data_IF_745676058853
#
_entry.id   IF_745676058853
#
_cell.length_a   1.000
_cell.length_b   1.000
_cell.length_c   1.000
_cell.angle_alpha   90.00
_cell.angle_beta   90.00
_cell.angle_gamma   90.00
#
_symmetry.space_group_name_H-M   'P 1'
#
loop_
_entity.id
_entity.type
_entity.pdbx_description
1 polymer ?
#
# COMPACT_ATOMS: atom_id res chain seq x y z
N UNK A 1 24.59 15.60 27.45
CA UNK A 1 25.29 15.86 26.37
C UNK A 1 25.27 15.13 25.15
N UNK A 2 24.85 15.17 23.91
CA UNK A 2 24.18 14.78 23.37
C UNK A 2 25.72 14.07 22.27
N UNK A 3 26.42 12.52 22.02
CA UNK A 3 27.51 12.34 21.36
C UNK A 3 27.24 12.47 19.66
N UNK A 4 26.07 13.10 19.35
CA UNK A 4 25.59 12.89 17.48
C UNK A 4 26.34 14.29 17.22
N UNK A 5 26.69 15.25 17.86
CA UNK A 5 27.05 16.32 17.37
C UNK A 5 29.06 16.28 17.26
N UNK A 6 29.10 15.67 17.79
CA UNK A 6 30.83 15.56 17.71
C UNK A 6 30.76 14.55 16.08
N UNK A 7 30.05 13.99 15.95
CA UNK A 7 30.37 13.02 14.54
C UNK A 7 30.08 13.87 13.38
N UNK A 8 29.47 14.38 13.40
CA UNK A 8 28.72 15.60 12.05
C UNK A 8 30.07 16.15 11.88
N UNK A 9 30.44 16.88 13.25
CA UNK A 9 31.56 17.96 12.81
C UNK A 9 33.07 17.04 12.31
N UNK A 10 33.24 15.91 12.62
CA UNK A 10 33.86 14.83 12.50
C UNK A 10 34.23 14.47 10.57
N UNK A 11 32.72 13.66 10.18
CA UNK A 11 32.09 14.11 8.70
C UNK A 11 32.79 15.24 7.77
N UNK A 12 31.89 16.27 8.69
CA UNK A 12 32.64 17.57 7.98
C UNK A 12 33.95 17.72 7.40
N UNK A 13 34.52 17.68 8.86
CA UNK A 13 36.12 18.15 8.51
C UNK A 13 36.75 17.30 7.99
N UNK A 14 37.15 15.75 7.65
CA UNK A 14 37.06 14.79 6.65
C UNK A 14 36.77 15.27 5.36
N UNK A 15 35.66 15.42 4.89
CA UNK A 15 34.78 16.37 3.58
C UNK A 15 35.77 17.25 3.14
N UNK A 16 36.00 18.30 3.91
CA UNK A 16 36.71 19.54 3.30
C UNK A 16 38.37 18.73 3.61
N UNK A 17 38.52 18.15 4.01
CA UNK A 17 40.22 17.72 4.32
C UNK A 17 40.35 16.76 3.07
N UNK A 18 39.77 15.86 2.41
CA UNK A 18 39.35 15.07 0.63
C UNK A 18 39.81 16.14 -0.28
N UNK A 19 38.58 17.15 0.20
CA UNK A 19 38.21 18.02 -1.11
C UNK A 19 39.89 18.71 -1.52
N UNK A 20 40.65 18.69 -0.59
CA UNK A 20 42.06 19.29 -0.59
C UNK A 20 43.24 18.44 -1.19
N UNK A 21 42.96 17.10 -1.24
CA UNK A 21 44.13 16.08 -1.33
C UNK A 21 44.35 16.37 -2.89
N UNK A 22 45.60 15.46 -3.30
CA UNK A 22 45.96 15.64 -4.62
C UNK A 22 46.06 13.82 -4.86
N UNK A 23 46.15 13.64 -6.32
CA UNK A 23 45.64 11.99 -6.78
C UNK A 23 46.35 11.19 -6.20
N UNK A 24 47.64 11.49 -5.65
CA UNK A 24 48.45 10.51 -4.82
C UNK A 24 48.11 9.95 -3.49
N UNK A 25 47.71 11.10 -2.94
CA UNK A 25 47.33 10.68 -1.85
C UNK A 25 46.12 10.11 -1.50
N UNK A 26 44.98 11.03 -2.39
CA UNK A 26 43.59 10.12 -2.53
C UNK A 26 43.32 8.78 -3.10
N UNK A 27 44.55 8.09 -3.79
CA UNK A 27 44.79 6.78 -4.24
C UNK A 27 45.51 6.00 -2.52
N UNK A 28 45.99 6.86 -1.95
CA UNK A 28 46.43 6.41 -0.44
C UNK A 28 45.22 5.86 0.41
N UNK A 29 44.52 7.07 0.70
CA UNK A 29 43.20 7.22 1.12
C UNK A 29 41.85 5.89 0.65
N UNK A 30 41.83 5.77 -0.55
CA UNK A 30 41.12 4.70 -1.33
C UNK A 30 41.42 3.30 -0.34
N UNK A 31 43.14 3.19 -0.66
CA UNK A 31 43.77 1.77 -0.44
C UNK A 31 43.63 1.76 1.51
N UNK A 32 44.29 3.01 2.10
CA UNK A 32 43.19 2.70 3.27
C UNK A 32 41.71 2.36 3.73
N UNK A 33 41.08 2.83 2.92
CA UNK A 33 39.58 2.68 3.13
C UNK A 33 38.89 0.84 2.56
N UNK A 34 39.65 0.40 1.74
CA UNK A 34 39.93 -0.68 0.82
C UNK A 34 38.58 -0.90 -0.22
N UNK A 35 38.64 0.16 -0.75
CA UNK A 35 37.90 1.13 -1.70
C UNK A 35 38.52 0.42 -2.84
N UNK A 36 38.45 -0.72 -3.22
CA UNK A 36 38.56 -1.36 -4.78
C UNK A 36 39.25 -2.80 -5.24
N UNK A 37 39.18 -3.68 -3.75
CA UNK A 37 39.26 -4.89 -3.56
C UNK A 37 37.83 -6.15 -4.04
N UNK A 38 36.59 -4.80 -5.07
CA UNK A 38 36.00 -5.77 -5.56
C UNK A 38 36.08 -6.05 -6.80
N UNK A 39 34.62 -6.86 -7.07
CA UNK A 39 34.64 -6.94 -8.80
C UNK A 39 34.11 -5.66 -9.50
N UNK A 40 33.83 -5.00 -8.97
CA UNK A 40 33.75 -3.69 -9.83
C UNK A 40 34.66 -2.38 -9.72
N UNK A 41 35.87 -2.48 -9.47
CA UNK A 41 36.73 -1.47 -10.11
C UNK A 41 38.07 -1.14 -9.33
N UNK A 42 38.80 -1.88 -10.21
CA UNK A 42 40.48 -1.07 -9.99
C UNK A 42 40.58 0.16 -10.04
N UNK A 43 41.69 0.71 -8.97
CA UNK A 43 41.59 2.04 -9.24
C UNK A 43 42.72 2.53 -10.37
N UNK A 44 43.13 2.00 -10.72
CA UNK A 44 44.08 2.38 -11.76
C UNK A 44 42.86 2.86 -13.21
N UNK A 45 43.29 4.10 -13.30
CA UNK A 45 43.01 5.24 -14.50
C UNK A 45 41.80 5.85 -14.12
N UNK A 46 41.40 6.06 -12.41
CA UNK A 46 40.98 6.54 -12.08
C UNK A 46 40.83 8.27 -11.86
N UNK A 47 40.44 9.36 -12.35
CA UNK A 47 40.39 10.53 -12.14
C UNK A 47 40.34 11.09 -11.02
N UNK A 48 41.18 12.22 -10.57
CA UNK A 48 41.07 12.81 -8.89
C UNK A 48 39.37 12.79 -8.57
N UNK A 49 38.98 13.23 -9.44
CA UNK A 49 37.09 13.71 -9.31
C UNK A 49 36.23 12.26 -8.76
N UNK A 50 36.93 11.15 -9.70
CA UNK A 50 36.49 9.68 -9.38
C UNK A 50 36.77 9.29 -8.25
N UNK A 51 37.96 9.33 -7.61
CA UNK A 51 39.26 8.96 -6.55
C UNK A 51 37.81 9.67 -5.00
N UNK A 52 37.64 11.08 -5.61
CA UNK A 52 37.05 11.88 -4.31
C UNK A 52 35.65 11.41 -4.38
N UNK A 53 34.78 11.04 -5.31
CA UNK A 53 33.35 10.67 -5.28
C UNK A 53 33.40 9.24 -4.54
N UNK A 54 34.64 8.23 -4.69
CA UNK A 54 34.61 7.22 -4.47
C UNK A 54 34.33 7.37 -2.61
N UNK A 55 35.47 8.02 -2.11
CA UNK A 55 35.60 8.52 -0.73
C UNK A 55 34.93 8.84 -0.02
N UNK A 56 33.61 10.07 -0.44
CA UNK A 56 33.28 10.77 -0.12
C UNK A 56 31.71 9.78 -0.35
N UNK A 57 31.23 9.09 -1.12
CA UNK A 57 30.41 8.05 -0.97
C UNK A 57 30.30 6.86 0.21
N UNK A 58 31.79 6.60 0.41
CA UNK A 58 31.57 5.80 1.66
C UNK A 58 31.77 5.90 2.81
N UNK A 59 32.09 7.40 2.95
CA UNK A 59 32.21 8.05 4.42
C UNK A 59 31.01 8.85 4.67
N UNK A 60 29.88 9.08 3.54
CA UNK A 60 28.52 9.26 3.57
C UNK A 60 27.49 8.09 3.23
N UNK A 61 27.85 6.99 3.52
CA UNK A 61 27.49 6.18 3.49
C UNK A 61 26.53 5.15 4.47
N UNK A 62 25.46 4.35 4.26
CA UNK A 62 24.46 3.80 5.37
C UNK A 62 25.69 2.50 6.21
N UNK A 63 26.06 2.08 5.32
CA UNK A 63 27.15 1.16 5.43
C UNK A 63 27.95 1.45 6.80
N UNK A 64 28.81 2.56 6.94
CA UNK A 64 28.70 2.84 8.40
C UNK A 64 28.56 3.50 9.54
N UNK A 65 26.60 3.55 9.17
CA UNK A 65 25.89 3.31 10.15
C UNK A 65 25.39 2.83 10.91
N UNK A 66 25.50 1.10 9.97
CA UNK A 66 25.59 0.30 10.75
C UNK A 66 26.55 -0.84 11.12
N UNK A 67 27.70 0.20 11.75
CA UNK A 67 28.55 -0.69 12.59
C UNK A 67 28.20 -0.39 13.66
N UNK A 68 29.27 -0.93 15.03
CA UNK A 68 28.43 -1.21 16.69
C UNK A 68 29.08 0.15 16.81
N UNK A 69 30.01 0.86 16.21
CA UNK A 69 30.36 2.13 16.70
C UNK A 69 29.83 3.41 15.76
N UNK A 70 29.33 3.23 15.31
CA UNK A 70 28.50 4.14 13.77
C UNK A 70 29.82 4.59 12.80
N UNK A 71 30.51 3.78 12.98
CA UNK A 71 32.08 4.25 11.78
C UNK A 71 32.81 5.37 12.60
N UNK A 72 32.74 5.17 14.08
CA UNK A 72 34.04 6.63 14.83
C UNK A 72 35.30 6.08 15.02
N UNK A 73 35.73 4.58 15.00
CA UNK A 73 37.11 4.54 14.67
C UNK A 73 37.79 4.52 13.52
N UNK A 74 36.78 4.20 11.97
CA UNK A 74 36.97 4.32 11.02
C UNK A 74 36.83 6.10 10.52
N UNK A 75 36.62 6.88 10.96
CA UNK A 75 36.64 8.70 10.77
C UNK A 75 37.84 8.99 11.87
N UNK A 76 38.10 8.72 12.68
CA UNK A 76 39.10 8.92 13.79
C UNK A 76 40.78 8.65 13.24
N UNK A 77 40.51 7.75 12.24
CA UNK A 77 41.95 6.94 11.86
C UNK A 77 41.90 7.46 10.35
N UNK A 78 40.80 7.77 9.73
CA UNK A 78 40.75 8.77 8.57
C UNK A 78 41.30 10.31 8.57
N UNK A 79 40.95 10.95 9.93
CA UNK A 79 41.28 12.06 10.66
C UNK A 79 42.89 12.16 11.07
N UNK A 80 43.14 11.18 11.45
CA UNK A 80 44.61 11.39 11.61
C UNK A 80 45.50 10.88 10.37
N UNK A 81 45.49 9.58 9.77
CA UNK A 81 46.00 10.22 8.37
C UNK A 81 45.77 11.10 7.46
N UNK A 82 44.53 12.10 7.85
CA UNK A 82 44.71 13.02 7.08
C UNK A 82 45.84 14.37 7.48
N UNK A 83 45.43 14.69 8.78
CA UNK A 83 46.18 15.62 9.82
C UNK A 83 47.95 15.01 9.13
N UNK A 84 48.20 14.06 8.93
CA UNK A 84 49.62 13.74 8.65
C UNK A 84 50.11 13.70 7.25
N UNK A 85 48.91 14.37 6.34
CA UNK A 85 49.53 15.38 5.27
C UNK A 85 49.64 16.67 5.15
N UNK A 86 49.49 17.28 6.07
CA UNK A 86 49.21 19.21 6.46
C UNK A 86 50.28 19.08 7.26
N UNK A 87 50.73 18.15 7.83
CA UNK A 87 52.30 18.73 9.10
C UNK A 87 53.57 18.01 7.91
N UNK A 88 53.49 17.39 6.87
CA UNK A 88 54.57 16.98 6.46
C UNK A 88 55.04 17.65 4.94
N UNK A 89 54.16 18.98 4.78
CA UNK A 89 54.36 20.18 3.88
C UNK A 89 54.49 21.37 4.09
N UNK A 90 55.43 21.20 5.62
CA UNK A 90 56.07 22.60 6.56
C UNK A 90 57.48 22.44 6.58
N UNK A 91 58.02 21.22 5.91
CA UNK A 91 59.39 21.43 6.19
C UNK A 91 60.46 20.92 4.52
N UNK A 92 60.10 22.13 3.55
CA UNK A 92 61.00 22.03 2.41
C UNK A 92 60.50 23.03 1.32
N UNK A 93 60.90 24.09 1.79
CA UNK A 93 61.80 24.96 0.61
C UNK A 93 61.76 26.39 1.29
N UNK A 94 62.90 26.31 1.75
CA UNK A 94 63.70 27.59 1.45
C UNK A 94 64.90 27.74 0.29
N UNK A 95 64.60 29.35 -0.72
CA UNK A 95 65.49 29.83 -0.99
C UNK A 95 65.54 29.79 -2.61
N UNK A 96 64.90 30.62 -3.62
CA UNK A 96 65.57 31.53 -4.72
C UNK A 96 65.14 32.95 -4.77
N UNK A 97 65.45 34.14 -4.26
CA UNK A 97 65.37 35.36 -4.61
C UNK A 97 64.33 35.56 -5.94
N UNK A 98 63.78 36.73 -5.91
CA UNK A 98 63.13 37.59 -6.84
C UNK A 98 62.14 38.38 -6.35
N UNK A 99 61.94 39.81 -5.99
CA UNK A 99 60.73 40.90 -5.71
C UNK A 99 60.86 41.56 -7.53
N UNK A 100 59.75 41.76 -8.24
CA UNK A 100 59.93 43.59 -7.81
C UNK A 100 58.32 43.58 -7.80
N UNK A 101 57.79 44.44 -6.35
CA UNK A 101 57.13 46.29 -6.60
C UNK A 101 55.54 45.83 -7.55
N UNK A 102 54.44 45.85 -6.61
CA UNK A 102 52.85 46.47 -6.86
C UNK A 102 52.68 47.33 -8.07
N UNK A 103 51.12 47.01 -8.28
CA UNK A 103 50.81 48.14 -8.78
C UNK A 103 49.46 47.90 -8.83
N UNK A 104 48.04 48.31 -8.77
CA UNK A 104 46.81 48.21 -8.06
C UNK A 104 45.57 47.95 -9.08
N UNK A 105 44.81 47.02 -9.47
CA UNK A 105 43.08 47.50 -9.62
C UNK A 105 42.66 46.40 -10.13
N UNK A 106 41.00 46.23 -9.28
CA UNK A 106 40.22 45.10 -9.85
C UNK A 106 40.21 43.99 -8.97
N UNK A 107 39.27 44.20 -8.11
CA UNK A 107 38.66 43.10 -6.74
C UNK A 107 37.32 42.77 -8.02
N UNK A 108 36.99 41.30 -8.50
CA UNK A 108 35.85 41.14 -8.69
C UNK A 108 35.56 39.81 -6.92
N UNK A 109 34.83 40.48 -6.48
CA UNK A 109 34.22 39.88 -5.11
C UNK A 109 33.50 38.34 -5.86
N UNK A 110 34.58 37.31 -5.77
CA UNK A 110 34.47 36.15 -6.13
C UNK A 110 33.54 35.46 -4.59
N UNK A 111 32.48 35.24 -4.51
CA UNK A 111 30.97 34.99 -4.08
C UNK A 111 31.29 33.64 -3.53
N UNK A 112 31.68 33.40 -1.80
CA UNK A 112 31.95 32.27 -1.18
C UNK A 112 31.51 31.01 -1.67
N UNK A 113 30.80 29.90 -2.77
CA UNK A 113 30.48 28.99 -3.22
C UNK A 113 31.19 27.85 -2.89
N UNK A 114 31.43 27.59 -2.11
CA UNK A 114 32.38 26.32 -1.76
C UNK A 114 31.74 25.51 -0.77
N UNK A 115 30.27 25.33 -0.26
CA UNK A 115 29.42 24.42 0.62
C UNK A 115 28.63 23.58 -0.46
N UNK A 116 29.01 23.43 -1.70
CA UNK A 116 28.00 22.36 -2.49
C UNK A 116 28.57 21.26 -2.84
N UNK A 117 29.14 20.25 -1.70
CA UNK A 117 29.59 18.53 -1.71
C UNK A 117 28.96 18.02 -0.71
N UNK A 118 28.02 17.02 -1.10
CA UNK A 118 27.18 15.95 -0.59
C UNK A 118 26.14 16.58 0.50
N UNK A 119 25.39 17.76 0.55
CA UNK A 119 23.94 17.73 1.20
C UNK A 119 23.00 16.49 0.32
N UNK A 120 22.70 15.98 1.11
CA UNK A 120 21.50 15.04 0.74
C UNK A 120 20.45 15.54 0.14
N UNK A 121 20.12 16.31 -1.05
CA UNK A 121 19.02 17.09 -1.10
C UNK A 121 17.75 16.83 -0.56
N UNK A 122 16.85 17.55 -0.16
CA UNK A 122 15.84 17.56 0.57
C UNK A 122 14.95 16.85 -0.31
N UNK A 123 14.03 15.39 -0.66
CA UNK A 123 13.32 14.82 -1.28
C UNK A 123 11.78 14.63 -0.92
N UNK A 124 10.73 14.51 -1.15
CA UNK A 124 9.19 14.35 -0.85
C UNK A 124 9.40 13.28 -1.18
N UNK A 125 8.96 11.91 -0.65
CA UNK A 125 8.93 10.47 -0.40
C UNK A 125 7.59 10.42 -0.82
N UNK A 126 7.23 9.75 -1.79
CA UNK A 126 5.84 9.87 -2.95
C UNK A 126 5.85 11.15 -3.86
N UNK A 127 4.63 10.88 -4.40
CA UNK A 127 3.96 11.60 -5.61
C UNK A 127 3.04 12.40 -5.55
N UNK A 128 3.35 13.79 -5.93
CA UNK A 128 1.80 14.43 -5.26
C UNK A 128 0.83 14.15 -6.93
N UNK A 129 -0.27 13.82 -7.29
CA UNK A 129 -1.14 13.32 -7.89
C UNK A 129 -2.31 14.01 -7.95
N UNK A 130 -3.30 13.77 -9.17
CA UNK A 130 -4.68 13.88 -8.99
C UNK A 130 -4.87 13.60 -7.42
N UNK A 131 -6.33 14.54 -7.34
CA UNK A 131 -7.22 14.52 -6.43
C UNK A 131 -7.98 13.58 -6.64
N UNK A 132 -7.75 12.27 -5.15
CA UNK A 132 -8.88 10.97 -5.35
C UNK A 132 -7.90 9.87 -5.96
N UNK A 133 -6.90 9.77 -6.15
CA UNK A 133 -6.01 8.57 -6.56
C UNK A 133 -5.34 7.98 -5.25
N UNK A 134 -5.77 6.43 -4.70
CA UNK A 134 -4.60 5.88 -3.50
C UNK A 134 -3.85 5.95 -3.60
N UNK A 135 -3.16 5.87 -4.72
CA UNK A 135 -1.79 5.52 -4.40
C UNK A 135 -0.60 7.17 -4.43
N UNK A 136 -1.50 8.07 -4.03
CA UNK A 136 -1.20 9.47 -4.10
C UNK A 136 -0.98 9.76 -2.96
N UNK A 137 0.55 10.78 -2.81
CA UNK A 137 0.65 11.19 -1.39
C UNK A 137 -0.28 11.95 -0.89
N UNK A 138 -0.95 11.40 0.57
CA UNK A 138 -1.86 12.09 1.17
C UNK A 138 -1.41 13.37 1.77
N UNK A 139 -2.06 14.93 1.97
CA UNK A 139 -1.66 16.17 2.44
C UNK A 139 -1.47 16.05 4.02
N UNK A 140 -2.18 15.53 4.75
CA UNK A 140 -0.88 15.04 6.03
C UNK A 140 0.22 14.01 6.17
N UNK A 141 0.56 13.07 5.37
CA UNK A 141 2.09 13.05 4.75
C UNK A 141 2.95 13.59 4.34
N UNK A 142 2.45 14.64 3.41
CA UNK A 142 3.04 15.67 3.02
C UNK A 142 3.41 16.93 4.37
N UNK A 143 2.56 17.48 4.50
CA UNK A 143 2.56 18.32 5.70
C UNK A 143 3.63 17.79 6.64
N UNK A 144 3.19 16.41 7.33
CA UNK A 144 4.65 15.97 8.24
C UNK A 144 6.26 16.24 7.69
N UNK A 145 5.93 15.75 6.03
CA UNK A 145 7.54 15.93 5.33
C UNK A 145 8.13 17.29 5.39
N UNK A 146 6.82 18.36 5.42
CA UNK A 146 7.76 19.66 5.35
C UNK A 146 7.50 19.98 6.93
N UNK A 147 7.34 19.92 7.44
CA UNK A 147 7.38 19.99 9.11
C UNK A 147 8.44 19.84 9.66
N UNK A 148 9.04 18.56 8.75
CA UNK A 148 10.29 17.75 9.49
C UNK A 148 11.26 18.61 8.55
N UNK A 149 11.19 18.77 7.55
CA UNK A 149 12.05 19.54 6.55
C UNK A 149 12.49 20.84 7.24
N UNK A 150 10.97 21.81 8.15
CA UNK A 150 11.61 22.95 8.52
C UNK A 150 12.41 22.88 9.81
N UNK A 151 11.92 21.83 10.75
CA UNK A 151 12.69 21.55 12.17
C UNK A 151 14.26 21.29 11.72
N UNK A 152 14.85 20.53 10.70
CA UNK A 152 16.31 20.18 10.10
C UNK A 152 16.78 21.14 10.05
N UNK A 153 15.68 22.34 9.36
CA UNK A 153 16.29 24.42 9.35
C UNK A 153 16.70 24.04 7.72
N UNK A 154 16.18 22.92 7.06
CA UNK A 154 16.25 22.84 5.30
C UNK A 154 15.98 24.20 4.65
N UNK A 155 16.12 25.18 4.09
CA UNK A 155 16.04 26.38 3.62
C UNK A 155 14.67 26.42 2.37
N UNK A 156 14.08 27.10 2.80
CA UNK A 156 12.20 27.00 2.27
C UNK A 156 12.57 26.62 0.91
N UNK A 157 13.56 27.65 -0.13
CA UNK A 157 13.73 27.25 -1.21
C UNK A 157 13.85 25.69 -2.11
N UNK A 158 14.45 24.73 -1.10
CA UNK A 158 15.12 24.02 -1.67
C UNK A 158 13.57 22.67 -1.33
N UNK A 159 12.92 23.14 -0.32
CA UNK A 159 11.61 22.51 0.03
C UNK A 159 10.79 22.31 -1.04
N UNK A 160 10.80 23.49 -1.65
CA UNK A 160 9.88 24.34 -2.29
C UNK A 160 10.23 23.42 -3.90
N UNK A 161 11.05 23.38 -4.07
CA UNK A 161 12.10 23.04 -5.27
C UNK A 161 11.86 21.03 -4.71
N UNK A 162 11.73 20.92 -3.60
CA UNK A 162 11.53 19.21 -3.90
C UNK A 162 9.78 18.75 -3.98
N UNK A 163 9.18 19.61 -3.32
CA UNK A 163 7.83 19.71 -3.83
C UNK A 163 7.74 19.77 -5.29
N UNK A 164 8.07 20.49 -6.00
CA UNK A 164 8.00 21.10 -7.55
C UNK A 164 7.46 19.38 -7.73
N UNK A 165 9.19 19.07 -7.49
CA UNK A 165 9.74 17.22 -8.51
C UNK A 165 9.17 16.24 -7.87
N UNK A 166 7.82 16.56 -6.93
CA UNK A 166 7.36 15.31 -6.23
C UNK A 166 5.80 15.58 -6.89
N UNK A 167 5.72 16.94 -7.51
CA UNK A 167 4.41 16.50 -8.35
C UNK A 167 4.81 15.73 -10.18
N UNK A 168 3.19 15.24 -10.49
CA UNK A 168 3.26 13.85 -11.24
C UNK A 168 3.88 15.04 -12.41
N UNK A 169 4.95 14.47 -13.23
CA UNK A 169 4.79 15.43 -14.36
C UNK A 169 3.56 15.42 -15.68
N UNK A 170 3.18 16.51 -16.08
CA UNK A 170 1.54 16.82 -17.01
C UNK A 170 0.55 17.41 -15.97
N UNK A 171 0.78 17.52 -14.89
CA UNK A 171 -0.40 18.22 -13.70
C UNK A 171 0.38 19.91 -13.78
N UNK A 172 -1.09 20.22 -14.64
CA UNK A 172 -1.05 21.90 -14.27
C UNK A 172 -0.51 22.58 -13.38
N UNK A 173 -0.33 22.02 -12.17
CA UNK A 173 -0.20 22.52 -11.05
C UNK A 173 1.29 22.66 -11.16
N UNK A 174 1.84 21.83 -11.67
CA UNK A 174 3.37 21.48 -11.73
C UNK A 174 4.29 22.73 -12.26
N UNK A 175 3.71 23.34 -13.43
CA UNK A 175 3.52 24.47 -14.40
C UNK A 175 3.71 25.51 -13.49
N UNK A 176 1.89 25.54 -13.28
CA UNK A 176 2.11 26.89 -12.39
C UNK A 176 2.73 27.69 -11.34
N UNK A 177 3.38 26.59 -10.47
CA UNK A 177 4.43 26.40 -9.38
C UNK A 177 5.66 27.34 -9.74
N UNK A 178 6.25 26.38 -10.72
CA UNK A 178 7.44 26.39 -11.63
C UNK A 178 7.76 28.03 -12.02
N UNK A 179 6.28 28.21 -12.26
CA UNK A 179 6.36 29.94 -13.44
C UNK A 179 6.36 31.15 -12.11
N UNK A 180 5.53 30.76 -10.77
CA UNK A 180 5.81 31.62 -9.47
C UNK A 180 7.03 31.88 -8.74
N UNK A 181 6.82 33.36 -8.90
CA UNK A 181 8.64 33.71 -8.47
C UNK A 181 8.14 34.17 -7.22
N UNK A 182 9.08 33.74 -6.08
CA UNK A 182 9.00 34.39 -4.47
C UNK A 182 7.94 33.40 -3.80
N UNK A 183 7.69 32.69 -3.59
CA UNK A 183 6.35 31.50 -3.43
C UNK A 183 7.06 31.07 -1.86
N UNK A 184 6.44 31.30 -0.85
CA UNK A 184 6.18 30.92 0.20
C UNK A 184 5.73 29.94 1.01
N UNK A 185 6.27 29.63 1.76
CA UNK A 185 6.04 28.33 2.68
C UNK A 185 4.34 27.83 3.13
N UNK A 186 3.90 29.08 3.52
CA UNK A 186 2.44 29.13 3.92
C UNK A 186 1.29 29.08 2.97
N UNK A 187 1.53 29.80 1.92
CA UNK A 187 1.25 29.94 0.59
C UNK A 187 1.13 28.64 -0.38
N UNK A 188 2.21 28.06 -0.51
CA UNK A 188 2.56 26.98 -0.82
C UNK A 188 1.46 25.69 -0.21
N UNK A 189 1.69 26.15 0.83
CA UNK A 189 0.59 24.70 2.00
C UNK A 189 -1.20 25.15 1.05
N UNK A 190 -1.46 26.18 1.42
CA UNK A 190 -2.68 26.80 1.25
C UNK A 190 -3.04 25.62 -0.84
N UNK A 191 -2.02 26.43 -1.40
CA UNK A 191 -2.43 25.29 -2.63
C UNK A 191 -2.56 24.22 -3.07
N UNK A 192 -1.86 23.38 -2.27
CA UNK A 192 -1.44 21.98 -2.18
C UNK A 192 -2.36 21.43 -1.28
N UNK A 193 -3.22 22.26 -0.10
CA UNK A 193 -4.48 21.67 0.62
C UNK A 193 -5.58 21.85 -0.93
N UNK A 194 -5.70 22.80 -1.74
CA UNK A 194 -6.41 23.36 -2.22
C UNK A 194 -6.14 21.79 -3.43
N UNK A 195 -5.16 21.57 -3.91
CA UNK A 195 -5.29 20.55 -4.89
C UNK A 195 -5.34 19.18 -4.51
N UNK A 196 -5.16 18.51 -3.15
CA UNK A 196 -5.48 17.33 -3.07
C UNK A 196 -6.67 16.97 -2.53
N UNK A 197 -7.39 18.28 -2.14
CA UNK A 197 -9.05 18.04 -2.20
C UNK A 197 -8.91 16.84 -1.08
N UNK A 198 -8.43 16.92 0.23
CA UNK A 198 -8.44 16.24 1.16
C UNK A 198 -9.91 16.67 2.14
N UNK A 199 -10.62 15.70 2.44
CA UNK A 199 -12.08 16.16 3.07
C UNK A 199 -11.58 16.95 4.55
N UNK A 200 -12.51 17.87 4.35
CA UNK A 200 -12.55 18.62 5.69
C UNK A 200 -12.43 17.46 6.93
N UNK A 201 -12.32 18.24 8.47
CA UNK A 201 -12.40 17.45 9.48
C UNK A 201 -13.68 16.61 10.10
N UNK A 202 -14.83 17.75 9.61
CA UNK A 202 -16.27 17.29 9.71
C UNK A 202 -16.54 16.33 8.71
N UNK A 203 -16.31 16.22 7.47
CA UNK A 203 -16.61 15.39 6.06
C UNK A 203 -15.91 14.10 6.56
N UNK A 204 -14.59 13.90 7.09
CA UNK A 204 -13.96 12.69 7.43
C UNK A 204 -14.65 12.01 8.37
N UNK A 205 -14.81 12.76 9.57
CA UNK A 205 -15.71 12.36 10.62
C UNK A 205 -17.26 12.05 10.07
N UNK A 206 -17.60 12.12 9.24
CA UNK A 206 -19.56 11.56 8.66
C UNK A 206 -18.78 10.60 8.30
N UNK A 207 -17.61 10.75 7.29
CA UNK A 207 -16.95 9.32 6.97
C UNK A 207 -16.72 7.95 7.40
N UNK A 208 -16.16 8.64 8.76
CA UNK A 208 -16.16 7.39 9.88
C UNK A 208 -17.22 6.87 10.36
N UNK A 209 -18.50 7.77 10.66
CA UNK A 209 -19.45 7.37 11.30
C UNK A 209 -20.32 6.65 10.53
N UNK A 210 -20.47 6.92 9.63
CA UNK A 210 -20.81 5.76 8.11
C UNK A 210 -20.07 4.90 7.50
N UNK A 211 -18.72 4.50 8.07
CA UNK A 211 -17.99 3.41 7.82
C UNK A 211 -18.57 1.76 7.93
N UNK A 212 -18.56 1.33 6.88
CA UNK A 212 -18.91 -0.25 6.59
C UNK A 212 -17.96 -0.84 6.06
N UNK A 213 -17.94 -2.29 6.31
CA UNK A 213 -16.85 -3.10 5.32
C UNK A 213 -17.13 -3.08 4.00
N UNK A 214 -16.41 -3.20 3.22
CA UNK A 214 -17.26 -2.98 1.79
C UNK A 214 -16.86 -4.77 1.58
N UNK A 215 -17.58 -4.81 0.20
CA UNK A 215 -18.06 -6.27 -0.31
C UNK A 215 -16.62 -7.41 -0.28
N UNK A 216 -15.70 -6.48 -0.99
CA UNK A 216 -14.28 -7.22 -0.88
C UNK A 216 -13.43 -7.07 -0.17
N UNK A 217 -13.43 -6.51 0.81
CA UNK A 217 -12.81 -6.14 1.93
C UNK A 217 -12.97 -6.84 2.89
N UNK A 218 -11.28 -7.59 3.69
CA UNK A 218 -11.25 -8.21 4.89
C UNK A 218 -11.38 -7.35 6.12
N UNK A 219 -12.22 -8.56 7.24
CA UNK A 219 -12.32 -7.23 8.44
C UNK A 219 -11.34 -7.20 9.24
N UNK A 220 -9.89 -6.91 8.62
CA UNK A 220 -8.90 -6.44 9.46
C UNK A 220 -8.47 -5.21 8.39
N UNK A 221 -8.98 -5.55 7.15
CA UNK A 221 -8.58 -4.08 6.02
C UNK A 221 -9.82 -3.14 6.59
N UNK A 222 -11.00 -3.48 7.11
CA UNK A 222 -11.72 -2.42 7.09
C UNK A 222 -11.57 -1.72 8.85
N UNK A 223 -10.52 -2.73 9.57
CA UNK A 223 -10.34 -1.99 10.59
C UNK A 223 -9.42 -1.20 10.27
N UNK A 224 -8.33 -1.56 9.49
CA UNK A 224 -7.03 -0.21 9.32
C UNK A 224 -7.84 0.65 8.69
N UNK A 225 -8.47 0.51 7.36
CA UNK A 225 -9.42 1.97 6.97
C UNK A 225 -9.93 2.67 7.98
N UNK A 226 -10.44 2.31 9.33
CA UNK A 226 -11.39 3.16 9.75
C UNK A 226 -9.75 3.49 10.95
N UNK A 227 -9.50 2.89 11.19
CA UNK A 227 -7.76 3.52 12.13
C UNK A 227 -7.40 4.68 11.14
N UNK A 228 -7.30 4.47 9.93
CA UNK A 228 -6.58 5.20 9.27
C UNK A 228 -7.50 6.91 9.19
N UNK A 229 -8.71 6.46 8.71
CA UNK A 229 -9.86 7.30 8.80
C UNK A 229 -9.66 8.55 10.22
N UNK A 230 -9.79 7.57 11.38
CA UNK A 230 -9.70 8.42 12.47
C UNK A 230 -8.26 9.43 12.87
N UNK A 231 -7.57 8.56 12.42
CA UNK A 231 -6.08 9.68 12.46
C UNK A 231 -6.47 10.73 11.13
N UNK A 232 -6.67 10.68 10.16
CA UNK A 232 -7.03 11.71 9.29
C UNK A 232 -8.12 12.72 9.93
N UNK A 233 -9.17 12.32 10.73
CA UNK A 233 -10.08 13.05 11.28
C UNK A 233 -9.11 13.88 12.08
N UNK A 234 -8.38 13.52 13.52
CA UNK A 234 -7.44 14.19 14.11
C UNK A 234 -6.58 15.06 13.81
N UNK A 235 -5.52 14.79 12.62
CA UNK A 235 -5.26 15.62 11.57
C UNK A 235 -6.34 16.86 10.89
N UNK A 236 -6.99 16.95 10.22
CA UNK A 236 -7.62 17.69 9.81
C UNK A 236 -8.56 18.75 10.48
N UNK A 237 -8.51 18.12 11.84
CA UNK A 237 -9.28 18.91 13.15
C UNK A 237 -8.04 19.65 13.94
N UNK A 238 -7.03 19.65 13.89
CA UNK A 238 -5.40 20.05 14.08
C UNK A 238 -5.24 21.48 13.34
N UNK A 239 -5.69 21.59 12.17
CA UNK A 239 -4.87 22.16 10.90
C UNK A 239 -5.57 23.57 11.25
N UNK A 240 -4.53 24.67 10.71
CA UNK A 240 -4.78 26.09 11.53
C UNK A 240 -5.94 26.37 10.07
N UNK A 241 -7.15 26.75 10.79
CA UNK A 241 -7.97 27.07 9.79
C UNK A 241 -9.11 26.10 10.11
N UNK A 242 -8.96 24.88 10.82
CA UNK A 242 -10.16 24.25 10.72
C UNK A 242 -10.87 24.39 11.38
N UNK A 243 -12.57 24.34 11.16
CA UNK A 243 -13.62 25.09 11.91
C UNK A 243 -13.78 24.47 13.02
N UNK A 244 -13.54 23.14 13.31
CA UNK A 244 -13.97 22.04 14.58
C UNK A 244 -12.66 21.47 14.36
N UNK A 245 -12.47 21.26 16.25
CA UNK A 245 -11.32 20.58 16.26
C UNK A 245 -12.10 19.49 17.36
N UNK A 246 -11.93 18.08 16.60
CA UNK A 246 -12.42 16.86 17.52
C UNK A 246 -11.68 16.87 18.74
N UNK A 247 -12.30 16.14 19.89
CA UNK A 247 -11.69 15.45 21.22
C UNK A 247 -11.15 14.17 20.48
N UNK A 248 -10.58 13.53 21.15
CA UNK A 248 -9.40 12.21 20.73
C UNK A 248 -10.56 11.21 21.17
N UNK A 249 -10.79 11.33 22.22
CA UNK A 249 -11.54 10.18 22.56
C UNK A 249 -12.92 9.91 22.07
N UNK A 250 -13.88 11.09 21.57
CA UNK A 250 -14.95 11.12 20.89
C UNK A 250 -14.56 10.11 19.90
N UNK A 251 -13.57 10.78 18.86
CA UNK A 251 -13.13 10.45 17.41
C UNK A 251 -13.03 8.67 17.99
N UNK A 252 -12.08 8.45 18.75
CA UNK A 252 -11.86 6.87 19.06
C UNK A 252 -13.59 6.19 19.63
N UNK A 253 -14.43 6.39 20.39
CA UNK A 253 -15.53 5.99 20.77
C UNK A 253 -16.17 5.92 19.59
N UNK A 254 -16.59 6.97 18.51
CA UNK A 254 -17.15 6.82 17.30
C UNK A 254 -16.66 5.66 16.73
N UNK A 255 -15.06 5.43 16.06
CA UNK A 255 -14.18 4.71 15.94
C UNK A 255 -15.03 2.89 15.73
N UNK A 256 -14.85 2.56 17.34
CA UNK A 256 -15.03 1.72 18.07
C UNK A 256 -16.72 1.03 17.97
N UNK A 257 -17.48 2.00 17.85
CA UNK A 257 -19.08 1.77 17.45
C UNK A 257 -19.14 1.58 16.17
N UNK A 258 -18.47 2.70 15.47
CA UNK A 258 -18.60 2.37 13.80
C UNK A 258 -18.29 0.99 13.53
N UNK A 259 -16.86 0.23 13.58
CA UNK A 259 -16.52 -1.01 14.23
C UNK A 259 -17.50 -2.15 14.32
N UNK A 260 -18.69 -1.58 15.61
CA UNK A 260 -19.19 -2.68 16.16
C UNK A 260 -20.33 -3.02 15.23
N UNK A 261 -21.18 -1.99 14.44
CA UNK A 261 -22.06 -2.04 13.39
C UNK A 261 -21.56 -2.13 11.86
N UNK A 262 -20.29 -1.67 11.20
CA UNK A 262 -20.18 -1.90 10.23
C UNK A 262 -19.61 -3.00 9.95
N UNK A 263 -19.13 -4.30 10.64
CA UNK A 263 -18.45 -5.30 9.85
C UNK A 263 -19.70 -6.17 9.18
N UNK A 264 -19.16 -7.09 8.82
CA UNK A 264 -20.60 -8.30 7.46
C UNK A 264 -20.78 -9.06 7.87
N UNK A 265 -19.48 -10.02 8.76
CA UNK A 265 -19.62 -11.35 9.35
C UNK A 265 -20.36 -11.58 10.55
N UNK A 266 -21.00 -11.82 11.22
CA UNK A 266 -21.62 -12.00 11.93
C UNK A 266 -21.00 -12.39 13.26
N UNK A 267 -20.10 -13.59 12.95
CA UNK A 267 -19.34 -14.59 13.71
C UNK A 267 -18.11 -13.44 14.21
N UNK A 268 -17.11 -13.11 13.08
CA UNK A 268 -16.25 -11.85 13.52
C UNK A 268 -16.85 -10.96 14.05
N UNK A 269 -17.64 -10.51 13.66
CA UNK A 269 -18.89 -8.96 14.53
C UNK A 269 -18.93 -10.09 15.97
N UNK A 270 -19.41 -10.98 16.70
CA UNK A 270 -19.28 -11.48 17.85
C UNK A 270 -18.57 -11.76 19.12
N UNK A 271 -17.09 -12.10 17.98
CA UNK A 271 -15.74 -12.57 18.93
C UNK A 271 -15.29 -10.72 19.04
N UNK A 272 -15.03 -10.07 18.30
CA UNK A 272 -14.69 -9.00 18.40
C UNK A 272 -15.12 -7.66 19.25
N UNK A 273 -16.63 -7.68 19.45
CA UNK A 273 -17.52 -7.22 20.09
C UNK A 273 -17.17 -7.03 21.49
N UNK A 274 -16.50 -8.25 22.58
CA UNK A 274 -16.32 -7.48 23.69
C UNK A 274 -15.07 -6.84 23.96
N UNK A 275 -13.95 -6.70 22.93
CA UNK A 275 -12.79 -5.90 22.49
C UNK A 275 -13.42 -4.59 22.43
N UNK A 276 -14.28 -4.46 21.37
CA UNK A 276 -14.63 -2.70 20.89
C UNK A 276 -15.67 -2.32 21.91
N UNK A 277 -15.91 -2.88 23.26
CA UNK A 277 -16.83 -2.26 24.14
C UNK A 277 -15.70 -1.64 25.31
N UNK A 278 -14.48 -2.53 25.35
CA UNK A 278 -13.66 -1.12 26.30
C UNK A 278 -13.09 0.12 25.10
N UNK A 279 -12.81 1.60 25.71
CA UNK A 279 -12.41 2.67 24.88
C UNK A 279 -11.31 2.76 25.00
N UNK A 280 -10.33 2.27 26.12
CA UNK A 280 -8.82 2.12 26.07
C UNK A 280 -8.51 1.04 25.66
N UNK A 281 -9.11 0.36 24.77
CA UNK A 281 -8.01 -0.17 23.54
C UNK A 281 -6.98 -0.10 22.69
N UNK A 282 -6.09 -0.92 22.85
CA UNK A 282 -4.70 -0.12 22.14
C UNK A 282 -5.07 -0.33 20.19
N UNK A 283 -4.54 -0.08 19.55
CA UNK A 283 -4.59 -0.17 18.16
C UNK A 283 -3.77 -1.26 17.82
N UNK A 284 -2.96 -2.12 18.30
CA UNK A 284 -1.83 -3.55 18.25
C UNK A 284 -2.84 -4.67 19.11
N UNK A 285 -3.61 -3.97 19.67
CA UNK A 285 -4.93 -5.20 20.31
C UNK A 285 -6.01 -5.00 19.79
N UNK A 286 -6.30 -4.66 18.78
CA UNK A 286 -7.33 -4.46 18.17
C UNK A 286 -7.09 -5.32 16.80
N UNK A 287 -5.80 -5.14 16.22
CA UNK A 287 -5.38 -5.70 15.14
C UNK A 287 -5.37 -7.16 15.51
N UNK A 288 -4.27 -7.45 17.05
CA UNK A 288 -4.64 -9.10 17.18
C UNK A 288 -5.97 -9.51 16.92
N UNK A 289 -7.15 -9.18 17.27
CA UNK A 289 -7.92 -9.71 18.15
C UNK A 289 -8.90 -9.76 16.74
N UNK A 290 -8.53 -8.88 15.57
CA UNK A 290 -9.42 -8.76 14.29
C UNK A 290 -8.58 -10.06 13.60
N UNK A 291 -7.35 -10.45 13.42
CA UNK A 291 -6.72 -11.39 12.88
C UNK A 291 -7.11 -12.38 13.37
N UNK A 292 -7.15 -12.85 14.65
CA UNK A 292 -7.38 -13.85 15.48
C UNK A 292 -8.84 -14.62 15.06
N UNK A 293 -9.76 -13.34 15.06
CA UNK A 293 -11.47 -13.68 14.59
C UNK A 293 -11.61 -14.03 13.10
N UNK A 294 -10.89 -13.54 12.18
CA UNK A 294 -10.68 -13.76 10.79
C UNK A 294 -9.79 -15.01 10.68
N UNK A 295 -8.89 -15.30 11.42
CA UNK A 295 -8.29 -16.91 11.05
C UNK A 295 -8.89 -18.08 11.31
N UNK A 296 -9.86 -17.82 12.87
CA UNK A 296 -10.68 -18.85 13.45
C UNK A 296 -11.83 -18.87 12.34
N UNK A 297 -12.26 -17.83 11.49
CA UNK A 297 -13.64 -17.56 10.54
C UNK A 297 -13.14 -18.33 9.38
N UNK A 298 -11.25 -18.57 8.87
CA UNK A 298 -11.47 -19.16 7.50
C UNK A 298 -11.20 -20.60 8.21
N UNK A 299 -10.70 -20.78 9.03
CA UNK A 299 -10.95 -22.23 9.27
C UNK A 299 -11.94 -23.20 9.40
N UNK A 300 -13.03 -22.35 9.88
CA UNK A 300 -14.61 -22.37 10.05
C UNK A 300 -15.11 -22.62 8.80
N UNK A 301 -14.67 -22.19 8.03
CA UNK A 301 -14.78 -22.08 6.23
C UNK A 301 -14.33 -22.62 5.53
N UNK A 302 -13.47 -23.10 5.51
CA UNK A 302 -12.55 -24.30 5.31
C UNK A 302 -13.20 -26.14 5.88
N UNK A 303 -13.14 -25.95 6.71
CA UNK A 303 -13.61 -27.07 7.26
C UNK A 303 -15.44 -27.33 7.11
N UNK A 304 -16.21 -26.33 6.97
CA UNK A 304 -17.37 -26.39 6.30
C UNK A 304 -17.41 -27.04 4.78
N UNK A 305 -16.35 -26.15 3.90
CA UNK A 305 -16.26 -26.80 2.64
C UNK A 305 -15.95 -27.76 1.92
N UNK A 306 -14.72 -28.23 3.36
CA UNK A 306 -13.99 -29.59 3.18
C UNK A 306 -15.94 -30.43 3.27
N UNK A 307 -16.37 -30.68 4.67
CA UNK A 307 -17.16 -31.67 4.63
C UNK A 307 -18.25 -31.79 3.34
N UNK A 308 -18.80 -30.40 2.83
CA UNK A 308 -19.59 -30.22 1.81
C UNK A 308 -19.01 -31.56 0.49
N UNK A 309 -18.14 -31.64 0.50
CA UNK A 309 -16.67 -32.53 -0.57
C UNK A 309 -17.53 -33.99 -0.45
N UNK A 310 -17.26 -34.32 0.72
CA UNK A 310 -17.61 -35.48 1.55
C UNK A 310 -18.64 -36.23 1.77
N UNK A 311 -19.78 -35.77 1.72
CA UNK A 311 -21.04 -36.20 1.19
C UNK A 311 -21.62 -36.81 -0.01
N UNK A 312 -20.58 -37.70 -0.25
CA UNK A 312 -20.62 -38.71 -1.18
C UNK A 312 -22.02 -39.97 -0.48
N UNK A 313 -23.09 -39.68 -0.44
CA UNK A 313 -23.86 -40.30 0.32
C UNK A 313 -24.39 -41.86 0.01
N UNK A 314 -23.51 -42.78 -0.47
CA UNK A 314 -24.11 -44.28 -0.88
C UNK A 314 -25.14 -44.85 0.07
N UNK A 315 -26.28 -44.73 -0.87
CA UNK A 315 -27.64 -45.51 -0.40
C UNK A 315 -26.95 -47.13 0.16
N UNK A 316 -26.99 -47.34 1.09
CA UNK A 316 -26.51 -48.88 1.55
C UNK A 316 -28.33 -49.47 1.46
N UNK A 317 -28.10 -50.82 0.25
CA UNK A 317 -29.04 -51.21 0.13
C UNK A 317 -28.86 -52.47 0.32
N UNK A 318 -30.66 -52.60 1.88
CA UNK A 318 -30.12 -54.18 2.62
C UNK A 318 -30.32 -55.27 1.89
N UNK A 319 -29.53 -56.05 2.20
CA UNK A 319 -29.89 -57.39 1.30
C UNK A 319 -29.02 -58.58 3.35
N UNK A 320 -29.98 -58.88 3.44
CA UNK A 320 -30.33 -60.18 4.44
C UNK A 320 -29.14 -61.30 4.09
N UNK A 321 -28.50 -61.72 6.00
CA UNK A 321 -28.40 -63.04 6.27
C UNK A 321 -27.96 -62.78 7.85
N UNK A 322 -28.93 -63.89 8.48
CA UNK A 322 -29.16 -64.17 9.62
C UNK A 322 -28.13 -64.44 10.62
N UNK A 323 -27.89 -65.28 11.76
CA UNK A 323 -27.40 -66.10 12.95
C UNK A 323 -27.64 -65.31 14.48
N UNK A 324 -28.97 -65.83 15.53
CA UNK A 324 -28.70 -66.64 16.61
C UNK A 324 -28.32 -65.70 18.06
N UNK A 325 -28.93 -65.84 19.28
CA UNK A 325 -30.27 -65.74 19.64
C UNK A 325 -29.68 -65.26 20.66
N UNK A 326 -30.74 -64.61 22.20
CA UNK A 326 -31.64 -64.30 23.11
C UNK A 326 -30.25 -64.31 24.38
N UNK A 327 -31.42 -63.51 25.50
CA UNK A 327 -32.52 -63.45 25.79
C UNK A 327 -32.28 -62.28 26.60
N UNK A 328 -33.59 -61.45 26.72
CA UNK A 328 -34.40 -60.13 27.74
C UNK A 328 -34.42 -59.86 28.81
N UNK A 329 -34.09 -58.40 29.39
CA UNK A 329 -35.75 -57.73 29.61
C UNK A 329 -35.64 -56.65 28.76
N UNK A 330 -37.04 -56.02 28.27
CA UNK A 330 -37.92 -54.84 28.45
C UNK A 330 -37.92 -53.94 29.46
N UNK A 331 -37.80 -52.78 29.50
CA UNK A 331 -38.73 -51.44 29.19
C UNK A 331 -38.44 -50.32 28.47
N UNK A 332 -39.28 -49.46 28.16
CA UNK A 332 -39.40 -48.61 27.93
C UNK A 332 -38.64 -47.62 26.33
N UNK A 333 -39.71 -47.70 25.20
CA UNK A 333 -39.72 -46.46 24.07
C UNK A 333 -40.60 -46.48 23.38
N UNK A 334 -42.02 -45.91 23.92
CA UNK A 334 -42.66 -45.86 22.52
C UNK A 334 -42.54 -44.36 21.77
N UNK A 335 -42.95 -44.45 20.26
CA UNK A 335 -42.99 -43.82 19.32
C UNK A 335 -42.52 -42.29 19.63
N UNK A 336 -41.09 -41.79 18.50
CA UNK A 336 -41.22 -40.18 17.89
C UNK A 336 -41.65 -40.62 16.43
N UNK A 337 -41.43 -41.98 15.54
CA UNK A 337 -41.68 -41.84 13.94
C UNK A 337 -43.08 -41.30 13.18
N UNK A 338 -44.33 -40.93 14.10
CA UNK A 338 -45.28 -40.93 13.22
C UNK A 338 -45.54 -39.36 13.42
N UNK A 339 -44.62 -38.92 14.34
CA UNK A 339 -44.92 -37.41 14.00
C UNK A 339 -43.53 -36.72 13.18
N UNK A 340 -43.49 -37.31 13.02
CA UNK A 340 -42.21 -36.69 11.84
C UNK A 340 -42.15 -37.01 10.51
N UNK A 341 -42.92 -38.12 10.03
CA UNK A 341 -43.57 -38.09 9.44
C UNK A 341 -45.07 -37.40 8.60
N UNK A 342 -45.27 -37.22 9.52
CA UNK A 342 -46.90 -36.04 9.61
C UNK A 342 -46.24 -34.91 9.28
N UNK A 343 -45.71 -33.83 10.05
CA UNK A 343 -43.85 -33.02 9.64
C UNK A 343 -43.77 -33.22 8.30
N UNK A 344 -42.91 -34.18 8.03
CA UNK A 344 -42.18 -34.39 6.60
C UNK A 344 -43.82 -34.01 5.48
N UNK A 345 -44.78 -34.49 5.29
CA UNK A 345 -45.76 -34.51 4.45
C UNK A 345 -46.54 -33.28 4.74
N UNK A 346 -46.59 -32.40 5.69
CA UNK A 346 -46.86 -31.05 6.05
C UNK A 346 -45.80 -29.99 5.32
N UNK A 347 -44.37 -30.63 5.34
CA UNK A 347 -43.30 -29.28 5.31
C UNK A 347 -43.08 -29.70 3.12
N UNK A 348 -43.73 -31.31 2.65
CA UNK A 348 -44.25 -31.26 1.43
C UNK A 348 -45.18 -30.49 1.01
N UNK A 349 -46.26 -30.64 1.37
CA UNK A 349 -47.43 -29.61 1.36
C UNK A 349 -46.98 -27.73 1.32
N UNK A 350 -46.60 -27.72 1.86
CA UNK A 350 -46.17 -26.08 1.88
C UNK A 350 -44.93 -26.05 0.58
N UNK A 351 -44.13 -26.85 0.49
CA UNK A 351 -43.33 -26.39 -0.65
C UNK A 351 -44.22 -26.73 -2.12
N UNK A 352 -45.00 -27.26 -2.22
CA UNK A 352 -46.04 -27.79 -3.54
C UNK A 352 -46.66 -26.19 -3.58
N UNK A 353 -47.12 -25.61 -2.28
CA UNK A 353 -48.07 -24.63 -2.28
C UNK A 353 -47.00 -23.16 -2.77
N UNK A 354 -45.55 -23.07 -2.35
CA UNK A 354 -44.65 -22.15 -2.78
C UNK A 354 -43.86 -22.51 -4.36
N UNK A 355 -44.26 -23.09 -4.75
CA UNK A 355 -44.08 -23.61 -6.15
C UNK A 355 -45.28 -23.19 -7.11
N UNK A 356 -46.66 -23.41 -6.56
CA UNK A 356 -47.61 -22.82 -7.56
C UNK A 356 -48.06 -21.05 -7.17
N UNK A 357 -47.05 -20.47 -6.55
CA UNK A 357 -47.25 -19.11 -6.20
C UNK A 357 -45.85 -18.14 -6.36
N UNK A 358 -44.83 -18.65 -7.05
CA UNK A 358 -43.51 -18.38 -7.37
C UNK A 358 -43.46 -18.45 -9.03
N UNK A 359 -44.39 -18.99 -9.86
CA UNK A 359 -44.44 -19.19 -11.12
C UNK A 359 -44.83 -17.99 -12.17
N UNK A 360 -45.21 -16.27 -11.21
CA UNK A 360 -45.64 -15.41 -11.65
C UNK A 360 -44.65 -14.83 -12.57
N UNK A 361 -44.67 -15.47 -13.43
CA UNK A 361 -44.04 -14.53 -14.77
C UNK A 361 -43.18 -13.43 -14.89
N UNK A 362 -41.66 -13.98 -14.34
CA UNK A 362 -40.57 -13.43 -14.93
C UNK A 362 -39.15 -14.53 -15.28
N UNK A 363 -39.43 -15.51 -15.96
CA UNK A 363 -38.74 -15.91 -16.81
C UNK A 363 -38.19 -15.74 -18.06
N UNK A 364 -36.53 -15.01 -18.37
CA UNK A 364 -36.29 -14.77 -18.89
C UNK A 364 -35.97 -15.96 -19.62
N UNK A 365 -36.19 -16.12 -21.21
CA UNK A 365 -36.15 -16.76 -22.03
C UNK A 365 -34.41 -17.43 -21.97
N UNK A 366 -34.77 -18.68 -21.86
CA UNK A 366 -33.01 -19.46 -21.51
C UNK A 366 -33.67 -20.32 -22.86
N UNK A 367 -33.51 -19.73 -23.56
CA UNK A 367 -33.87 -20.76 -24.84
C UNK A 367 -32.51 -22.28 -25.05
N UNK A 368 -33.86 -23.17 -24.64
CA UNK A 368 -33.05 -24.51 -24.91
C UNK A 368 -32.37 -24.55 -25.89
N UNK A 369 -31.29 -25.11 -25.95
CA UNK A 369 -29.86 -25.42 -26.67
C UNK A 369 -30.51 -26.55 -27.67
N UNK A 370 -29.81 -26.34 -29.23
CA UNK A 370 -30.17 -26.89 -30.19
C UNK A 370 -30.64 -26.05 -31.64
N UNK A 371 -30.54 -27.22 -32.45
CA UNK A 371 -31.69 -26.74 -33.75
C UNK A 371 -32.76 -26.94 -33.58
N UNK A 372 -33.71 -26.31 -34.16
CA UNK A 372 -35.51 -26.97 -34.19
C UNK A 372 -35.27 -28.54 -34.40
N UNK A 373 -34.80 -28.57 -35.63
CA UNK A 373 -35.24 -30.30 -35.50
C UNK A 373 -34.64 -31.41 -34.59
N UNK A 374 -33.15 -31.14 -34.08
CA UNK A 374 -32.65 -31.62 -32.65
C UNK A 374 -33.64 -31.18 -31.32
N UNK A 375 -34.26 -30.45 -31.10
CA UNK A 375 -35.15 -30.13 -30.40
C UNK A 375 -36.40 -31.29 -30.53
N UNK A 376 -37.22 -31.12 -31.86
CA UNK A 376 -38.08 -31.99 -32.28
C UNK A 376 -37.73 -33.26 -32.08
N UNK A 377 -36.13 -33.73 -32.02
CA UNK A 377 -35.72 -35.25 -32.17
C UNK A 377 -36.25 -35.50 -30.48
N UNK A 378 -35.49 -34.69 -29.58
CA UNK A 378 -35.38 -34.65 -28.24
C UNK A 378 -33.71 -34.75 -28.00
N UNK A 379 -33.20 -34.61 -29.27
CA UNK A 379 -31.97 -34.62 -29.00
C UNK A 379 -31.02 -32.69 -29.06
N UNK A 380 -31.65 -32.00 -28.87
CA UNK A 380 -30.69 -30.51 -28.17
C UNK A 380 -29.97 -30.09 -27.78
N UNK A 381 -29.60 -31.39 -26.53
CA UNK A 381 -28.62 -31.03 -25.41
C UNK A 381 -27.33 -31.41 -26.44
N UNK A 382 -27.31 -32.42 -27.60
CA UNK A 382 -26.02 -32.80 -28.09
C UNK A 382 -26.15 -32.09 -29.49
N UNK A 383 -26.86 -31.53 -29.97
CA UNK A 383 -27.33 -30.74 -31.32
C UNK A 383 -25.43 -30.57 -31.93
N UNK A 384 -24.71 -31.52 -32.46
CA UNK A 384 -23.95 -30.54 -33.48
C UNK A 384 -24.31 -29.93 -34.80
N UNK A 385 -25.55 -29.31 -35.43
CA UNK A 385 -25.85 -28.61 -36.06
C UNK A 385 -26.01 -27.35 -35.61
N UNK A 386 -25.74 -26.60 -36.70
CA UNK A 386 -26.25 -25.43 -36.84
C UNK A 386 -27.54 -24.54 -36.09
N UNK A 387 -27.54 -24.30 -34.88
CA UNK A 387 -29.17 -23.86 -34.52
C UNK A 387 -29.92 -22.42 -35.06
N UNK A 388 -29.18 -21.77 -36.35
CA UNK A 388 -30.09 -21.74 -36.95
C UNK A 388 -31.16 -21.82 -38.21
N UNK A 389 -29.74 -22.62 -39.32
CA UNK A 389 -30.07 -23.43 -40.21
C UNK A 389 -30.27 -24.88 -40.16
N UNK A 390 -29.65 -25.51 -39.48
CA UNK A 390 -30.15 -26.92 -38.98
C UNK A 390 -28.83 -27.91 -39.51
N UNK A 391 -28.33 -27.36 -40.65
CA UNK A 391 -26.97 -27.95 -41.24
C UNK A 391 -25.84 -28.46 -40.23
N UNK A 392 -25.16 -29.63 -40.45
CA UNK A 392 -23.59 -29.67 -40.30
C UNK A 392 -22.79 -28.99 -40.46
N UNK A 393 -21.84 -29.13 -40.13
CA UNK A 393 -20.32 -28.47 -40.55
C UNK A 393 -19.95 -27.15 -40.56
N UNK A 394 -20.93 -26.28 -39.83
CA UNK A 394 -20.80 -24.88 -39.02
C UNK A 394 -21.80 -24.88 -37.76
N UNK A 395 -21.51 -23.87 -36.68
CA UNK A 395 -21.85 -23.56 -35.82
C UNK A 395 -22.89 -22.17 -36.24
N UNK A 396 -23.90 -21.99 -35.64
CA UNK A 396 -24.73 -20.83 -35.59
C UNK A 396 -23.75 -19.35 -35.66
N UNK A 397 -22.96 -19.04 -35.00
CA UNK A 397 -21.65 -17.66 -35.08
C UNK A 397 -21.10 -17.88 -36.80
N UNK A 398 -21.03 -18.97 -37.62
CA UNK A 398 -20.40 -19.00 -38.75
C UNK A 398 -21.73 -19.23 -39.93
N UNK A 399 -23.00 -18.79 -39.44
CA UNK A 399 -23.94 -19.43 -40.77
C UNK A 399 -23.98 -17.89 -41.69
N UNK A 400 -23.56 -18.70 -42.63
CA UNK A 400 -24.16 -17.50 -43.73
C UNK A 400 -25.21 -17.33 -44.23
N UNK A 401 -26.64 -18.04 -43.93
CA UNK A 401 -27.86 -17.55 -43.60
C UNK A 401 -28.52 -16.49 -42.83
N UNK A 402 -27.35 -15.41 -42.10
CA UNK A 402 -27.57 -15.05 -40.92
C UNK A 402 -28.10 -13.24 -41.23
N UNK A 403 -28.35 -12.94 -42.57
CA UNK A 403 -28.47 -11.35 -42.60
C UNK A 403 -30.30 -11.45 -43.28
N UNK A 404 -30.91 -12.17 -43.23
CA UNK A 404 -32.57 -11.91 -43.98
C UNK A 404 -33.15 -12.01 -42.30
N UNK A 405 -33.02 -10.31 -42.12
CA UNK A 405 -34.10 -10.03 -41.09
C UNK A 405 -35.41 -9.80 -41.49
N UNK A 406 -36.09 -10.93 -42.24
CA UNK A 406 -37.42 -10.63 -42.33
C UNK A 406 -38.63 -10.54 -41.27
N UNK A 407 -38.87 -9.23 -40.93
CA UNK A 407 -40.62 -8.97 -40.27
C UNK A 407 -41.65 -9.80 -40.96
N UNK A 408 -42.61 -10.04 -40.02
CA UNK A 408 -43.63 -10.46 -40.53
C UNK A 408 -44.46 -9.47 -40.67
N UNK A 409 -44.70 -9.71 -42.21
CA UNK A 409 -46.06 -9.11 -42.52
C UNK A 409 -47.26 -9.88 -42.88
N UNK A 410 -48.36 -9.60 -42.15
CA UNK A 410 -49.41 -10.62 -42.05
C UNK A 410 -50.35 -10.69 -43.22
N UNK A 411 -51.19 -11.62 -43.28
CA UNK A 411 -52.30 -11.46 -43.98
C UNK A 411 -52.84 -12.41 -45.30
N UNK A 412 -54.04 -13.12 -44.84
CA UNK A 412 -54.65 -14.10 -45.68
C UNK A 412 -54.12 -14.89 -46.61
N UNK A 413 -54.49 -16.10 -46.68
CA UNK A 413 -56.10 -16.84 -46.56
C UNK A 413 -56.04 -18.18 -45.88
#
# INVERSE_FOLDING_TARGET
MEPSGDLDKLIQDINSKVSQLDDAQLKEVCTLLKLGEGPSGSLEGKDKLALKRLILRYVNGEELETSADGGLAIFQRLVGHLEGYQQRGHDGEASSTGAPTAGPDSAPTVDKSYGLLYRKDFRISGQIGEPGHRDKLTFSSLVHQLDEATRRKIPEHEIIAAVIRAIQPGLSLRGYLESRQGLRMDTLRKILRSHIREGQATELYQQLTNGTQELKESAVHYLVRMMELRQKVLFASQEAGSGVQYDPTLVQNMMLRTLMTGLHNDFIRAEVTPSLKRTDISDEELLEVFNAASGQEEERQKKQQSSRKLAKVSSAQSSSEQKAEKPIPEETKTKPNAEMDALRAEMASIRELLKTTLTGTYRGNRRQPGCQGCKDIGQGENCRHCYKCGNSGHLARNCQRGNDSGLPQGGQM
#
